data_IF_056271275228
#
_entry.id   IF_056271275228
#
_cell.length_a   1.000
_cell.length_b   1.000
_cell.length_c   1.000
_cell.angle_alpha   90.00
_cell.angle_beta   90.00
_cell.angle_gamma   90.00
#
_symmetry.space_group_name_H-M   'P 1'
#
loop_
_entity.id
_entity.type
_entity.pdbx_description
1 polymer ?
#
# COMPACT_ATOMS: atom_id res chain seq x y z
N UNK A 1 -41.49 -15.55 -70.11
CA UNK A 1 -40.97 -17.27 -69.63
C UNK A 1 -39.61 -16.65 -68.80
N UNK A 2 -40.00 -16.13 -67.38
CA UNK A 2 -38.96 -16.02 -66.54
C UNK A 2 -38.44 -16.65 -65.54
N UNK A 3 -37.09 -17.63 -65.48
CA UNK A 3 -36.60 -17.92 -64.75
C UNK A 3 -36.10 -17.69 -63.82
N UNK A 4 -36.32 -17.77 -62.91
CA UNK A 4 -35.66 -17.47 -61.09
C UNK A 4 -34.56 -19.15 -60.78
N UNK A 5 -33.46 -18.52 -60.42
CA UNK A 5 -31.96 -19.60 -60.08
C UNK A 5 -32.94 -19.44 -58.11
N UNK A 6 -33.01 -21.28 -57.90
CA UNK A 6 -32.97 -21.47 -56.57
C UNK A 6 -31.95 -21.58 -55.79
N UNK A 7 -31.49 -20.37 -55.15
CA UNK A 7 -30.46 -20.62 -54.11
C UNK A 7 -30.59 -21.50 -53.23
N UNK A 8 -29.31 -22.77 -53.23
CA UNK A 8 -29.51 -24.12 -52.19
C UNK A 8 -28.19 -23.34 -51.15
N UNK A 9 -28.68 -23.22 -49.62
CA UNK A 9 -27.99 -22.82 -48.76
C UNK A 9 -27.32 -24.38 -47.87
N UNK A 10 -26.67 -24.54 -48.37
CA UNK A 10 -25.74 -25.99 -47.51
C UNK A 10 -25.32 -25.69 -46.30
N UNK A 11 -26.17 -25.73 -45.18
CA UNK A 11 -25.52 -25.41 -43.59
C UNK A 11 -24.49 -26.56 -43.16
N UNK A 12 -23.13 -26.20 -43.46
CA UNK A 12 -22.31 -27.12 -42.72
C UNK A 12 -22.63 -26.71 -41.35
N UNK A 13 -22.57 -27.93 -40.64
CA UNK A 13 -22.91 -28.31 -39.37
C UNK A 13 -21.41 -28.67 -38.65
N UNK A 14 -20.86 -27.61 -37.83
CA UNK A 14 -19.41 -27.45 -37.24
C UNK A 14 -19.44 -28.48 -35.88
N UNK A 15 -19.66 -29.51 -35.67
CA UNK A 15 -19.25 -30.01 -34.41
C UNK A 15 -18.37 -29.46 -33.51
N UNK A 16 -18.37 -28.43 -32.83
CA UNK A 16 -17.82 -28.30 -32.24
C UNK A 16 -17.73 -29.04 -30.79
N UNK A 17 -16.66 -30.01 -30.81
CA UNK A 17 -16.12 -31.06 -29.61
C UNK A 17 -15.89 -29.80 -28.02
N UNK A 18 -16.24 -29.94 -26.69
CA UNK A 18 -16.02 -29.36 -25.63
C UNK A 18 -14.49 -29.77 -25.59
N UNK A 19 -13.30 -29.08 -25.52
CA UNK A 19 -11.88 -29.36 -25.28
C UNK A 19 -12.29 -28.88 -23.39
N UNK A 20 -12.54 -29.58 -22.87
CA UNK A 20 -12.42 -29.88 -21.30
C UNK A 20 -10.98 -29.47 -20.70
N UNK A 21 -10.06 -28.22 -20.94
CA UNK A 21 -9.37 -28.12 -19.88
C UNK A 21 -9.37 -28.18 -18.67
N UNK A 22 -9.29 -29.21 -18.51
CA UNK A 22 -8.92 -29.50 -17.00
C UNK A 22 -7.62 -29.36 -16.70
N UNK A 23 -7.68 -27.95 -16.34
CA UNK A 23 -6.55 -27.29 -15.61
C UNK A 23 -6.91 -27.63 -14.37
N UNK A 24 -6.89 -28.45 -13.49
CA UNK A 24 -6.56 -28.76 -11.87
C UNK A 24 -4.99 -28.79 -11.66
N UNK A 25 -4.26 -27.56 -11.21
CA UNK A 25 -3.29 -27.29 -10.39
C UNK A 25 -3.72 -27.91 -9.22
N UNK A 26 -3.26 -28.77 -8.60
CA UNK A 26 -3.06 -29.24 -7.62
C UNK A 26 -2.18 -28.01 -6.79
N UNK A 27 -2.73 -26.71 -6.29
CA UNK A 27 -1.65 -26.11 -5.60
C UNK A 27 -1.64 -26.99 -3.99
N UNK A 28 -0.49 -27.19 -4.44
CA UNK A 28 0.17 -27.39 -2.93
C UNK A 28 -0.09 -26.83 -1.93
N UNK A 29 -0.35 -27.30 -0.32
CA UNK A 29 -0.72 -26.34 0.93
C UNK A 29 -0.14 -25.24 0.67
N UNK A 30 -0.80 -24.12 1.00
CA UNK A 30 0.27 -23.11 1.37
C UNK A 30 1.15 -23.03 2.45
N UNK A 31 2.07 -22.79 2.56
CA UNK A 31 2.72 -22.57 3.89
C UNK A 31 2.12 -21.41 4.63
N UNK A 32 1.94 -21.55 5.44
CA UNK A 32 2.17 -20.46 6.42
C UNK A 32 2.83 -19.64 7.46
N UNK A 33 2.86 -18.54 6.20
CA UNK A 33 3.89 -17.98 6.86
C UNK A 33 3.82 -16.32 6.69
N UNK A 34 3.95 -15.03 7.55
CA UNK A 34 4.49 -15.38 8.83
C UNK A 34 3.47 -15.91 10.36
N UNK A 35 3.68 -16.45 11.27
CA UNK A 35 3.43 -17.24 12.42
C UNK A 35 3.50 -16.49 13.65
N UNK A 36 3.05 -15.62 14.00
CA UNK A 36 3.04 -14.83 15.31
C UNK A 36 2.90 -15.86 16.44
N UNK A 37 3.94 -16.29 17.59
CA UNK A 37 3.65 -16.66 18.53
C UNK A 37 2.48 -16.16 19.27
N UNK A 38 2.43 -16.81 20.56
CA UNK A 38 2.03 -16.10 21.63
C UNK A 38 3.25 -15.75 22.73
N UNK A 39 4.45 -15.85 22.20
CA UNK A 39 5.67 -14.92 23.25
C UNK A 39 5.90 -14.41 22.32
N UNK A 40 5.49 -13.46 21.22
CA UNK A 40 5.78 -12.46 20.20
C UNK A 40 7.14 -12.90 19.74
N UNK A 41 7.20 -13.93 19.83
CA UNK A 41 8.29 -14.72 18.71
C UNK A 41 7.50 -14.50 17.49
N UNK A 42 8.41 -14.63 16.32
CA UNK A 42 7.70 -14.47 15.06
C UNK A 42 8.20 -15.77 13.85
N UNK A 43 8.16 -17.00 13.62
CA UNK A 43 8.36 -17.80 12.85
C UNK A 43 7.86 -17.80 11.13
N UNK A 44 8.63 -17.75 10.71
CA UNK A 44 8.89 -17.77 9.33
C UNK A 44 9.09 -19.00 8.20
N UNK A 45 8.27 -19.23 7.42
CA UNK A 45 8.54 -20.20 6.42
C UNK A 45 8.60 -19.90 5.08
N UNK A 46 9.02 -20.52 4.13
CA UNK A 46 9.56 -20.42 2.41
C UNK A 46 9.54 -21.78 2.03
N UNK A 47 8.77 -22.23 0.91
CA UNK A 47 9.00 -23.25 0.22
C UNK A 47 10.39 -22.58 -0.93
N UNK A 48 10.84 -23.17 -0.46
CA UNK A 48 12.22 -23.04 -1.66
C UNK A 48 13.24 -24.24 -2.41
N UNK A 49 12.94 -25.45 -2.56
CA UNK A 49 13.63 -26.64 -2.92
C UNK A 49 14.67 -26.48 -3.29
N UNK A 50 15.24 -25.28 -4.30
CA UNK A 50 15.74 -25.40 -4.95
C UNK A 50 17.27 -24.65 -4.61
N UNK A 51 16.95 -23.51 -3.23
CA UNK A 51 17.42 -22.77 -2.73
C UNK A 51 19.01 -23.39 -2.08
N UNK A 52 19.79 -22.68 -2.52
CA UNK A 52 21.14 -23.33 -1.62
C UNK A 52 21.41 -22.66 -0.05
N UNK A 53 20.54 -21.11 0.14
CA UNK A 53 20.69 -20.28 1.05
C UNK A 53 19.25 -19.65 1.64
N UNK A 54 18.68 -19.70 2.25
CA UNK A 54 17.37 -18.56 2.74
C UNK A 54 17.82 -18.16 4.01
N UNK A 55 17.61 -16.81 4.26
CA UNK A 55 17.59 -15.89 5.10
C UNK A 55 16.68 -15.01 5.41
N UNK A 56 16.37 -14.26 6.46
CA UNK A 56 15.09 -13.71 6.63
C UNK A 56 15.53 -12.28 7.46
N UNK A 57 15.02 -11.21 6.91
CA UNK A 57 15.54 -10.30 7.28
C UNK A 57 14.23 -9.38 7.86
N UNK A 58 14.80 -8.74 9.25
CA UNK A 58 13.28 -7.91 9.79
C UNK A 58 13.98 -6.66 10.69
N UNK A 59 13.46 -6.10 10.69
CA UNK A 59 13.81 -4.53 11.69
C UNK A 59 13.98 -5.19 12.93
N UNK A 60 13.69 -6.17 14.15
CA UNK A 60 13.64 -6.13 15.68
C UNK A 60 14.68 -7.24 15.57
N UNK A 61 15.50 -7.48 14.43
CA UNK A 61 16.62 -8.27 14.54
C UNK A 61 17.90 -8.31 13.59
N UNK A 62 19.64 -8.10 14.24
CA UNK A 62 20.29 -7.48 13.21
C UNK A 62 20.93 -8.44 12.30
N UNK A 63 21.14 -7.56 11.28
CA UNK A 63 21.24 -8.80 10.03
C UNK A 63 20.58 -9.60 9.31
N UNK A 64 20.73 -9.99 8.78
CA UNK A 64 20.06 -11.84 7.80
C UNK A 64 19.93 -12.72 8.83
N UNK A 65 18.91 -13.09 9.37
CA UNK A 65 18.80 -14.44 9.75
C UNK A 65 18.67 -15.55 8.89
N UNK A 66 19.29 -16.81 9.42
CA UNK A 66 19.59 -18.33 8.41
C UNK A 66 18.47 -18.76 8.98
N UNK A 67 18.04 -19.47 8.27
CA UNK A 67 16.74 -20.68 7.97
C UNK A 67 17.10 -21.84 7.81
N UNK A 68 16.49 -23.04 8.18
CA UNK A 68 16.74 -24.66 8.07
C UNK A 68 15.75 -25.07 7.04
N UNK A 69 16.42 -25.94 6.54
CA UNK A 69 15.30 -26.43 5.18
C UNK A 69 15.16 -27.82 5.61
N UNK A 70 13.84 -28.10 5.83
CA UNK A 70 13.22 -29.70 6.07
C UNK A 70 13.62 -30.56 4.35
N UNK A 71 13.08 -31.87 4.37
CA UNK A 71 13.18 -33.05 3.65
C UNK A 71 12.56 -32.44 1.73
N UNK A 72 11.26 -31.52 2.48
CA UNK A 72 10.67 -30.52 1.52
C UNK A 72 11.05 -29.82 0.73
N UNK A 73 11.75 -29.07 1.35
CA UNK A 73 12.68 -28.09 1.14
C UNK A 73 11.95 -26.75 1.47
N UNK A 74 11.09 -27.08 2.57
CA UNK A 74 10.66 -25.52 3.35
C UNK A 74 11.62 -25.29 4.41
N UNK A 75 12.03 -23.87 4.30
CA UNK A 75 12.87 -23.11 4.96
C UNK A 75 12.22 -22.73 5.78
N UNK A 76 12.77 -22.64 7.33
CA UNK A 76 12.30 -21.87 8.80
C UNK A 76 13.05 -21.77 9.65
N UNK A 77 12.27 -20.75 10.10
CA UNK A 77 13.33 -20.46 11.53
C UNK A 77 11.96 -19.27 12.42
N UNK A 78 12.66 -19.15 13.61
CA UNK A 78 11.81 -18.44 14.99
C UNK A 78 12.49 -17.17 15.61
N UNK A 79 12.39 -16.34 15.05
CA UNK A 79 12.92 -15.06 15.57
C UNK A 79 12.29 -14.33 16.69
N UNK A 80 12.89 -13.34 17.44
CA UNK A 80 12.31 -12.18 18.39
C UNK A 80 12.79 -13.25 20.23
N UNK A 81 12.04 -12.88 20.93
CA UNK A 81 10.78 -11.88 20.81
C UNK A 81 10.88 -10.84 20.43
N UNK A 82 9.46 -10.08 19.72
CA UNK A 82 9.60 -8.64 19.00
C UNK A 82 8.79 -7.88 19.66
N UNK A 83 8.96 -6.43 19.89
CA UNK A 83 7.98 -5.67 20.38
C UNK A 83 6.91 -5.21 19.63
N UNK A 84 5.86 -5.06 20.47
CA UNK A 84 4.62 -4.34 19.66
C UNK A 84 4.60 -3.42 18.83
N UNK A 85 4.82 -4.06 17.13
CA UNK A 85 4.76 -2.68 15.92
C UNK A 85 4.32 -3.67 14.78
N UNK A 86 4.33 -2.94 13.45
CA UNK A 86 4.02 -3.86 12.36
C UNK A 86 5.37 -2.88 11.80
N UNK A 87 6.12 -4.38 11.30
CA UNK A 87 7.56 -4.70 11.02
C UNK A 87 7.67 -4.93 9.59
N UNK A 88 8.25 -4.61 8.46
CA UNK A 88 8.66 -4.86 7.12
C UNK A 88 9.61 -6.09 7.37
N UNK A 89 9.57 -7.19 6.64
CA UNK A 89 10.48 -8.42 6.89
C UNK A 89 10.47 -8.67 4.98
N UNK A 90 12.12 -9.56 4.77
CA UNK A 90 12.13 -10.21 3.52
C UNK A 90 13.13 -11.55 3.66
N UNK A 91 12.18 -12.37 2.85
CA UNK A 91 13.31 -13.15 2.32
C UNK A 91 14.54 -12.99 1.88
N UNK A 92 15.44 -13.28 2.21
CA UNK A 92 16.61 -13.55 1.25
C UNK A 92 17.37 -15.06 1.05
N UNK A 93 16.58 -14.91 -0.46
CA UNK A 93 16.94 -16.63 -1.20
C UNK A 93 18.37 -16.35 -1.82
N UNK A 94 19.24 -17.30 -1.63
CA UNK A 94 20.51 -16.84 -2.58
C UNK A 94 21.44 -15.95 -2.80
N UNK A 95 20.88 -14.65 -2.00
CA UNK A 95 21.53 -13.39 -1.91
C UNK A 95 20.47 -12.65 -2.59
N UNK A 96 19.22 -13.03 -3.05
CA UNK A 96 18.05 -11.72 -3.24
C UNK A 96 16.90 -11.72 -2.60
N UNK A 97 16.92 -10.32 -2.73
CA UNK A 97 15.58 -10.03 -1.32
C UNK A 97 14.37 -10.85 -2.52
N UNK A 98 13.34 -11.01 -1.49
CA UNK A 98 12.39 -11.43 -1.91
C UNK A 98 11.00 -11.11 -1.10
N UNK A 99 9.76 -10.65 -1.14
CA UNK A 99 8.59 -10.70 -0.39
C UNK A 99 8.02 -12.25 0.01
N UNK A 100 7.29 -12.23 1.22
CA UNK A 100 7.36 -13.31 1.22
C UNK A 100 5.43 -13.78 0.40
N UNK A 101 5.94 -14.73 -0.54
CA UNK A 101 4.91 -15.39 -1.44
C UNK A 101 3.44 -15.57 -0.37
N UNK A 102 3.49 -15.76 0.77
CA UNK A 102 2.27 -16.28 1.07
C UNK A 102 1.60 -15.28 1.73
N UNK A 103 2.49 -14.34 2.03
CA UNK A 103 1.67 -12.84 2.86
C UNK A 103 1.40 -12.06 1.80
N UNK A 104 -0.31 -11.53 2.15
CA UNK A 104 -0.80 -10.37 0.71
C UNK A 104 -0.22 -9.00 1.21
N UNK A 105 -0.10 -8.96 2.78
CA UNK A 105 0.28 -7.32 2.96
C UNK A 105 2.20 -7.08 3.03
N UNK A 106 1.91 -6.20 1.46
CA UNK A 106 3.26 -5.49 1.48
C UNK A 106 3.56 -4.26 1.51
N UNK A 107 4.54 -3.88 1.92
CA UNK A 107 4.65 -2.15 1.82
C UNK A 107 4.45 -1.66 0.66
N UNK A 108 4.33 -0.59 0.48
CA UNK A 108 3.82 0.23 -0.80
C UNK A 108 4.90 1.05 -1.01
N UNK A 109 6.17 0.69 -1.41
CA UNK A 109 7.37 1.05 -1.85
C UNK A 109 7.92 0.68 -3.78
N UNK A 110 8.66 2.41 -4.12
CA UNK A 110 8.97 1.96 -5.61
C UNK A 110 10.22 1.38 -5.61
N UNK A 111 11.09 0.94 -4.73
CA UNK A 111 12.30 0.35 -4.60
C UNK A 111 12.48 -0.93 -4.42
N UNK A 112 11.92 -1.20 -3.28
CA UNK A 112 12.10 -2.64 -2.88
C UNK A 112 10.09 -2.80 -2.32
N UNK A 113 10.32 -4.37 -2.38
CA UNK A 113 8.99 -5.35 -1.67
C UNK A 113 9.17 -5.79 -0.77
N UNK A 114 8.87 -5.37 0.67
CA UNK A 114 8.93 -5.82 1.60
C UNK A 114 7.47 -6.80 2.23
N UNK A 115 6.96 -7.55 3.10
CA UNK A 115 5.72 -8.32 3.55
C UNK A 115 6.21 -7.42 4.71
N UNK A 116 4.75 -7.12 5.34
CA UNK A 116 4.80 -7.01 6.22
C UNK A 116 4.01 -8.07 7.49
N UNK A 117 4.46 -8.03 8.72
CA UNK A 117 4.24 -8.66 9.84
C UNK A 117 4.10 -7.54 11.33
N UNK A 118 2.83 -8.23 11.81
CA UNK A 118 2.11 -7.14 13.08
C UNK A 118 2.36 -8.01 14.51
N UNK A 119 3.17 -7.46 15.20
CA UNK A 119 2.96 -8.27 16.76
C UNK A 119 2.04 -7.34 17.30
N UNK A 120 1.56 -7.76 18.26
CA UNK A 120 0.52 -7.97 18.79
C UNK A 120 0.75 -7.11 19.98
N UNK A 121 0.33 -6.06 20.96
CA UNK A 121 0.72 -5.78 21.99
C UNK A 121 -0.55 -6.28 23.33
N UNK A 122 -0.74 -6.24 24.46
CA UNK A 122 -1.27 -6.77 25.58
C UNK A 122 -2.65 -5.92 25.27
N UNK A 123 -2.14 -4.45 24.68
CA UNK A 123 -3.88 -4.27 24.20
C UNK A 123 -3.59 -3.39 22.98
N UNK A 124 -4.78 -3.46 22.35
CA UNK A 124 -5.13 -2.93 21.32
C UNK A 124 -4.50 -1.66 20.55
N UNK A 125 -3.38 -1.59 19.57
CA UNK A 125 -2.70 -0.46 19.16
C UNK A 125 -3.80 0.65 18.96
N UNK A 126 -3.41 2.25 19.21
CA UNK A 126 -4.40 2.93 18.56
C UNK A 126 -4.57 2.93 17.32
N UNK A 127 -4.05 2.39 16.06
CA UNK A 127 -4.18 1.94 14.64
C UNK A 127 -4.83 0.68 14.51
N UNK A 128 -5.36 -0.49 15.62
CA UNK A 128 -5.99 -1.65 15.40
C UNK A 128 -7.45 -1.16 14.69
N UNK A 129 -7.81 -2.54 13.93
CA UNK A 129 -9.30 -2.21 13.47
C UNK A 129 -9.80 -3.09 14.73
N UNK A 130 -10.99 -1.65 15.06
CA UNK A 130 -11.61 -1.71 16.18
C UNK A 130 -13.20 -1.64 15.64
N UNK A 131 -14.27 -1.97 16.51
CA UNK A 131 -15.35 -1.93 16.04
C UNK A 131 -15.89 -0.42 16.60
N UNK A 132 -15.82 -0.18 15.30
CA UNK A 132 -16.14 1.56 15.20
C UNK A 132 -16.82 2.20 14.53
N UNK A 133 -17.33 3.01 13.75
CA UNK A 133 -17.61 3.41 12.62
C UNK A 133 -15.99 4.04 11.60
N UNK A 134 -16.22 3.45 10.28
CA UNK A 134 -15.04 3.94 9.27
C UNK A 134 -14.97 4.38 8.48
N UNK A 135 -14.29 4.96 8.10
CA UNK A 135 -14.30 5.94 7.03
C UNK A 135 -13.97 5.12 5.66
N UNK A 136 -13.82 6.11 4.95
CA UNK A 136 -13.73 5.47 3.58
C UNK A 136 -12.63 6.29 2.56
N UNK A 137 -11.42 4.82 2.03
CA UNK A 137 -10.25 5.53 1.21
C UNK A 137 -10.82 5.61 -0.29
N UNK A 138 -10.33 6.33 -0.88
CA UNK A 138 -10.69 6.67 -2.07
C UNK A 138 -9.45 7.13 -2.88
N UNK A 139 -8.92 6.07 -4.04
CA UNK A 139 -7.27 6.63 -4.76
C UNK A 139 -8.33 7.30 -5.96
N UNK A 140 -7.50 8.54 -6.11
CA UNK A 140 -7.43 9.29 -6.85
C UNK A 140 -6.64 9.61 -7.98
N UNK A 141 -6.65 9.69 -9.04
CA UNK A 141 -5.62 10.79 -10.30
C UNK A 141 -6.08 11.62 -10.44
N UNK A 142 -5.15 12.89 -10.52
CA UNK A 142 -5.47 14.34 -11.15
C UNK A 142 -4.36 14.35 -12.29
N UNK A 143 -4.31 15.15 -13.30
CA UNK A 143 -3.46 16.18 -13.80
C UNK A 143 -2.85 17.13 -13.25
N UNK A 144 -1.25 16.85 -12.77
CA UNK A 144 -0.22 17.67 -12.03
C UNK A 144 0.43 18.51 -14.02
N UNK A 145 -0.15 19.78 -13.78
CA UNK A 145 0.35 20.83 -14.83
C UNK A 145 1.76 21.06 -14.24
N UNK A 146 1.79 21.48 -13.32
CA UNK A 146 3.71 21.41 -12.78
C UNK A 146 4.49 20.27 -13.07
N UNK A 147 4.20 18.88 -13.10
CA UNK A 147 5.02 17.66 -13.49
C UNK A 147 4.65 17.09 -14.75
N UNK A 148 3.32 17.91 -15.32
CA UNK A 148 3.00 17.57 -17.15
C UNK A 148 2.85 15.83 -17.18
N UNK A 149 2.23 15.28 -15.85
CA UNK A 149 1.54 13.71 -16.21
C UNK A 149 0.19 13.74 -14.97
N UNK A 150 -0.37 12.50 -15.23
CA UNK A 150 -1.18 12.02 -14.22
C UNK A 150 -0.65 11.32 -12.97
N UNK A 151 -0.87 12.14 -11.64
CA UNK A 151 -0.43 11.73 -10.56
C UNK A 151 -1.85 10.89 -9.21
N UNK A 152 -1.37 10.27 -8.98
CA UNK A 152 -1.77 9.35 -8.10
C UNK A 152 -2.31 9.98 -6.56
N UNK A 153 -3.58 10.07 -5.89
CA UNK A 153 -3.43 10.16 -4.34
C UNK A 153 -4.49 9.27 -3.81
N UNK A 154 -4.10 9.17 -2.53
CA UNK A 154 -5.36 8.71 -1.87
C UNK A 154 -5.93 9.86 -0.50
N UNK A 155 -6.94 9.71 -0.39
CA UNK A 155 -7.74 10.60 -0.15
C UNK A 155 -9.04 9.56 1.51
N UNK A 156 -8.79 10.03 2.51
CA UNK A 156 -9.43 9.68 3.86
C UNK A 156 -10.21 10.55 3.40
N UNK A 157 -11.12 9.82 3.75
CA UNK A 157 -12.87 10.87 4.54
C UNK A 157 -13.23 9.73 5.31
N UNK A 158 -13.84 10.59 6.66
CA UNK A 158 -14.49 10.15 8.38
C UNK A 158 -15.48 9.35 7.71
N UNK A 159 -16.18 8.87 8.99
CA UNK A 159 -17.07 8.61 9.16
C UNK A 159 -18.21 9.23 8.66
N UNK A 160 -19.43 8.44 7.96
CA UNK A 160 -20.43 10.11 7.87
C UNK A 160 -20.05 10.37 6.75
N UNK A 161 -19.39 11.35 6.39
CA UNK A 161 -18.80 11.93 5.15
C UNK A 161 -19.50 12.02 4.08
N UNK A 162 -20.18 10.67 3.57
CA UNK A 162 -21.00 10.14 2.65
C UNK A 162 -22.18 10.90 2.79
N UNK A 163 -22.67 10.75 3.43
CA UNK A 163 -24.15 10.95 3.51
C UNK A 163 -24.60 12.36 3.96
N UNK A 164 -23.45 13.13 4.81
CA UNK A 164 -23.56 14.12 5.40
C UNK A 164 -23.11 15.58 4.78
N UNK A 165 -23.29 16.72 4.65
CA UNK A 165 -23.10 18.18 3.51
C UNK A 165 -21.76 18.81 4.11
N UNK A 166 -21.96 18.65 5.54
CA UNK A 166 -20.28 19.88 6.04
C UNK A 166 -19.63 19.33 5.24
N UNK A 167 -18.25 20.65 5.15
CA UNK A 167 -17.12 20.97 4.75
C UNK A 167 -16.34 20.74 5.88
N UNK A 168 -14.98 19.80 5.60
CA UNK A 168 -14.28 19.39 6.81
C UNK A 168 -13.32 20.15 6.33
N UNK A 169 -12.36 20.40 7.99
CA UNK A 169 -10.92 20.95 7.71
C UNK A 169 -9.78 19.28 6.73
N UNK A 170 -8.99 19.97 6.58
CA UNK A 170 -7.70 19.08 6.11
C UNK A 170 -6.34 18.71 6.15
N UNK A 171 -6.03 17.76 6.49
CA UNK A 171 -4.77 17.37 6.45
C UNK A 171 -4.17 16.85 5.15
N UNK A 172 -3.08 17.33 4.81
CA UNK A 172 -1.75 16.63 4.02
C UNK A 172 -0.87 15.89 4.69
N UNK A 173 -0.80 14.48 4.22
CA UNK A 173 0.09 13.80 4.80
C UNK A 173 1.31 13.06 3.93
N UNK A 174 2.33 13.67 3.78
CA UNK A 174 3.18 13.04 2.79
C UNK A 174 4.30 12.07 3.51
N UNK A 175 4.50 11.35 2.59
CA UNK A 175 5.47 10.14 2.48
C UNK A 175 7.03 10.02 2.71
N UNK A 176 7.60 9.67 3.00
CA UNK A 176 8.91 9.63 2.86
C UNK A 176 9.81 9.22 1.73
N UNK A 177 10.93 8.71 1.60
CA UNK A 177 11.75 8.55 0.05
C UNK A 177 11.22 7.44 -0.10
N UNK A 178 10.58 7.36 -1.57
CA UNK A 178 10.53 5.75 -2.11
C UNK A 178 9.21 5.41 -1.57
N UNK A 179 8.52 6.45 -0.71
CA UNK A 179 7.41 5.82 -0.30
C UNK A 179 6.18 5.65 -1.08
N UNK A 180 5.09 5.94 -1.44
CA UNK A 180 3.57 6.20 -2.16
C UNK A 180 2.87 6.45 -1.32
N UNK A 181 1.81 6.76 -1.93
CA UNK A 181 0.38 7.34 -1.76
C UNK A 181 -0.17 6.33 -0.79
N UNK A 182 -0.22 5.32 -1.02
CA UNK A 182 -0.48 4.33 -0.01
C UNK A 182 0.42 3.57 1.20
N UNK A 183 1.41 4.16 1.55
CA UNK A 183 2.18 4.10 2.60
C UNK A 183 1.56 4.52 3.82
N UNK A 184 0.75 5.93 4.18
CA UNK A 184 0.25 6.12 5.23
C UNK A 184 -1.10 5.27 6.07
N UNK A 185 -1.83 4.58 4.85
CA UNK A 185 -3.11 3.46 4.78
C UNK A 185 -2.07 2.18 5.36
N UNK A 186 -1.34 1.85 4.44
CA UNK A 186 -0.81 0.22 4.75
C UNK A 186 0.12 -0.35 5.81
N UNK A 187 0.88 1.04 6.12
CA UNK A 187 1.64 1.15 7.14
C UNK A 187 1.15 2.03 8.14
N UNK A 188 1.30 3.23 8.23
CA UNK A 188 0.56 4.03 9.07
C UNK A 188 -0.67 3.55 9.76
N UNK A 189 -1.28 3.03 8.62
CA UNK A 189 -2.91 2.88 9.25
C UNK A 189 -3.61 3.96 10.09
N UNK A 190 -3.29 4.72 9.43
CA UNK A 190 -4.01 6.26 9.68
C UNK A 190 -5.25 6.32 9.39
N UNK A 191 -5.77 6.06 8.65
CA UNK A 191 -7.37 5.80 8.45
C UNK A 191 -8.06 4.75 9.71
N UNK A 192 -7.98 4.25 10.05
CA UNK A 192 -8.21 3.40 11.65
C UNK A 192 -7.64 4.19 12.73
N UNK A 193 -6.25 4.84 12.82
CA UNK A 193 -6.09 5.45 13.67
C UNK A 193 -7.44 6.84 14.37
N UNK A 194 -7.45 7.17 12.80
CA UNK A 194 -8.84 8.45 13.04
C UNK A 194 -9.73 8.24 13.51
N UNK A 195 -10.51 6.78 12.88
CA UNK A 195 -11.35 6.26 12.71
C UNK A 195 -11.72 6.15 14.45
N UNK A 196 -10.69 5.31 15.24
CA UNK A 196 -10.57 4.96 16.77
C UNK A 196 -10.59 6.78 16.99
N UNK A 197 -9.73 7.07 16.86
CA UNK A 197 -9.96 8.69 17.50
C UNK A 197 -11.21 9.80 17.44
N UNK A 198 -11.91 9.31 16.34
CA UNK A 198 -12.93 9.97 16.28
C UNK A 198 -13.81 10.03 16.95
N UNK A 199 -14.11 7.98 17.06
CA UNK A 199 -15.28 7.37 17.94
C UNK A 199 -15.05 7.82 19.30
N UNK A 200 -13.62 7.86 20.08
CA UNK A 200 -13.08 8.23 21.20
C UNK A 200 -13.11 9.56 21.64
N UNK A 201 -13.39 10.51 20.46
CA UNK A 201 -13.72 11.85 20.59
C UNK A 201 -12.74 12.77 20.97
N UNK A 202 -11.44 12.27 21.09
CA UNK A 202 -10.38 12.54 20.49
C UNK A 202 -9.51 13.40 19.16
N UNK A 203 -10.05 13.44 18.54
CA UNK A 203 -9.98 14.04 16.86
C UNK A 203 -11.27 14.72 16.35
N UNK A 204 -11.41 15.38 15.71
CA UNK A 204 -12.88 16.04 15.01
C UNK A 204 -12.60 15.41 13.80
N UNK A 205 -13.65 15.24 13.30
CA UNK A 205 -13.80 14.46 11.83
C UNK A 205 -12.90 15.52 11.06
N UNK A 206 -12.36 15.35 10.09
CA UNK A 206 -10.94 16.04 8.84
C UNK A 206 -10.98 14.97 7.55
N UNK A 207 -10.72 15.47 6.73
CA UNK A 207 -9.56 14.59 5.61
C UNK A 207 -8.48 14.21 5.16
N UNK A 208 -8.02 13.35 5.21
CA UNK A 208 -6.40 13.37 5.40
C UNK A 208 -6.03 13.04 3.81
N UNK A 209 -5.78 13.81 2.86
CA UNK A 209 -5.75 14.20 1.78
C UNK A 209 -3.59 13.36 1.69
N UNK A 210 -3.07 11.86 1.26
CA UNK A 210 -2.14 11.39 0.99
C UNK A 210 -1.11 11.37 -0.86
N UNK A 211 -0.66 12.49 -1.01
CA UNK A 211 0.07 12.42 -1.86
C UNK A 211 1.43 11.82 -2.34
N UNK A 212 1.79 11.45 -3.48
CA UNK A 212 2.63 10.83 -4.13
C UNK A 212 3.37 11.95 -3.82
N UNK A 213 4.30 11.49 -2.84
CA UNK A 213 5.13 12.72 -2.00
C UNK A 213 6.71 12.75 -3.46
N UNK A 214 6.89 11.83 -3.91
CA UNK A 214 8.03 11.57 -4.96
C UNK A 214 7.52 11.95 -6.34
N UNK A 215 8.94 13.33 -6.62
CA UNK A 215 8.14 14.16 -7.69
C UNK A 215 9.26 13.81 -8.94
N UNK A 216 10.09 12.83 -8.44
CA UNK A 216 10.95 12.37 -9.38
C UNK A 216 10.89 10.75 -9.81
N UNK A 217 9.60 10.36 -9.49
CA UNK A 217 8.98 9.12 -9.66
C UNK A 217 9.84 8.64 -11.24
N UNK A 218 10.44 7.19 -10.78
CA UNK A 218 10.87 6.67 -12.49
C UNK A 218 12.22 7.34 -12.45
N UNK A 219 13.16 8.37 -11.91
CA UNK A 219 14.09 8.78 -12.59
C UNK A 219 15.26 8.58 -11.13
N UNK A 220 16.33 8.81 -11.23
CA UNK A 220 17.66 8.48 -10.47
C UNK A 220 17.35 9.60 -9.59
N UNK A 221 17.82 9.30 -7.71
CA UNK A 221 17.37 10.22 -6.81
C UNK A 221 18.34 11.43 -7.02
N UNK A 222 17.93 12.50 -7.14
CA UNK A 222 18.56 13.49 -7.18
C UNK A 222 19.72 13.77 -6.31
N UNK A 223 20.70 14.73 -6.99
CA UNK A 223 22.00 14.90 -5.77
C UNK A 223 21.29 16.29 -4.63
N UNK A 224 22.21 16.39 -3.62
CA UNK A 224 21.76 17.14 -2.88
C UNK A 224 21.02 18.32 -3.23
N UNK A 225 21.65 19.62 -4.49
CA UNK A 225 21.22 20.65 -4.99
C UNK A 225 19.62 20.23 -5.52
N UNK A 226 19.24 19.07 -6.08
CA UNK A 226 18.25 18.74 -6.59
C UNK A 226 17.22 18.12 -5.54
N UNK A 227 17.55 18.11 -4.67
CA UNK A 227 16.81 17.78 -3.49
C UNK A 227 15.93 19.05 -3.10
N UNK A 228 16.40 20.17 -2.57
CA UNK A 228 16.23 21.39 -2.28
C UNK A 228 14.82 21.93 -3.84
N UNK A 229 15.28 21.68 -4.94
CA UNK A 229 14.28 21.65 -6.26
C UNK A 229 13.16 20.95 -5.84
N UNK A 230 13.30 19.79 -5.87
CA UNK A 230 12.22 18.96 -5.36
C UNK A 230 11.20 19.59 -4.64
N UNK A 231 12.13 20.51 -3.60
CA UNK A 231 10.82 20.61 -2.52
C UNK A 231 10.00 21.55 -2.75
N UNK A 232 10.89 23.09 -3.78
CA UNK A 232 9.58 23.86 -4.48
C UNK A 232 8.81 23.39 -5.33
N UNK A 233 8.69 22.26 -6.09
CA UNK A 233 8.13 21.90 -7.07
C UNK A 233 7.16 20.81 -6.79
N UNK A 234 7.67 20.13 -5.02
CA UNK A 234 6.24 19.79 -4.40
C UNK A 234 5.64 20.75 -4.01
N UNK A 235 5.58 21.59 -3.46
CA UNK A 235 4.98 23.22 -2.85
C UNK A 235 4.05 23.81 -4.13
N UNK A 236 5.14 24.01 -5.37
CA UNK A 236 4.37 24.33 -6.25
C UNK A 236 2.77 23.29 -7.12
N UNK A 237 3.18 21.86 -6.89
CA UNK A 237 2.40 20.92 -7.35
C UNK A 237 1.28 20.63 -6.20
N UNK A 238 1.65 21.21 -4.67
CA UNK A 238 0.54 21.37 -4.22
C UNK A 238 -0.39 22.54 -4.06
N UNK A 239 0.22 23.45 -4.26
CA UNK A 239 -0.85 24.51 -4.42
C UNK A 239 -1.64 25.14 -6.04
N UNK A 240 -0.98 24.43 -7.31
CA UNK A 240 -1.18 24.70 -8.12
C UNK A 240 -2.05 23.66 -8.44
N UNK A 241 -1.94 22.22 -7.91
CA UNK A 241 -2.40 21.35 -8.79
C UNK A 241 -3.53 20.35 -7.44
N UNK A 242 -2.99 19.87 -6.69
CA UNK A 242 -3.83 19.16 -5.72
C UNK A 242 -4.51 19.91 -4.82
N UNK A 243 -4.18 20.63 -4.11
CA UNK A 243 -5.30 21.63 -3.03
C UNK A 243 -6.23 22.26 -4.43
N UNK A 244 -6.42 22.68 -5.33
CA UNK A 244 -7.45 22.89 -6.45
C UNK A 244 -8.61 21.86 -6.57
N UNK A 245 -7.82 20.49 -6.89
CA UNK A 245 -8.12 19.29 -7.25
C UNK A 245 -9.23 18.76 -5.79
N UNK A 246 -8.43 19.33 -4.69
CA UNK A 246 -9.43 18.35 -3.60
C UNK A 246 -10.75 19.06 -3.40
N UNK A 247 -9.92 20.57 -3.20
CA UNK A 247 -11.26 21.58 -3.24
C UNK A 247 -12.58 21.76 -3.64
N UNK A 248 -11.98 21.19 -5.73
CA UNK A 248 -13.48 20.72 -6.29
C UNK A 248 -14.10 19.72 -6.45
N UNK A 249 -13.28 18.23 -5.60
CA UNK A 249 -14.12 17.50 -5.77
C UNK A 249 -14.77 16.63 -4.33
N UNK A 250 -13.85 17.30 -3.22
CA UNK A 250 -14.43 16.87 -1.78
C UNK A 250 -14.49 18.26 -0.99
N UNK A 251 -15.60 18.06 -0.10
CA UNK A 251 -16.59 18.84 1.12
C UNK A 251 -14.96 19.45 1.69
N UNK A 252 -14.50 20.10 1.51
CA UNK A 252 -12.90 20.47 2.33
C UNK A 252 -13.69 22.08 3.20
N UNK A 253 -13.17 22.70 4.07
CA UNK A 253 -13.01 24.01 4.73
C UNK A 253 -12.03 24.76 3.39
N UNK A 254 -12.10 26.07 2.50
CA UNK A 254 -11.00 25.98 1.96
C UNK A 254 -10.07 27.05 2.66
N UNK A 255 -10.42 27.46 3.86
CA UNK A 255 -9.55 28.66 4.79
C UNK A 255 -8.01 27.98 4.70
N UNK A 256 -7.17 28.61 4.94
CA UNK A 256 -6.04 28.41 5.04
C UNK A 256 -5.96 27.68 6.76
N UNK A 257 -6.09 28.45 7.60
CA UNK A 257 -6.70 27.77 9.48
C UNK A 257 -7.13 26.89 9.50
N UNK A 258 -7.86 26.07 8.26
CA UNK A 258 -8.62 24.66 8.17
C UNK A 258 -8.19 23.44 7.66
N UNK A 259 -6.82 23.95 6.95
CA UNK A 259 -6.28 22.93 6.50
C UNK A 259 -4.49 22.97 7.25
N UNK A 260 -3.90 21.74 7.44
CA UNK A 260 -2.72 21.22 7.66
C UNK A 260 -2.05 20.26 7.05
N UNK A 261 -0.19 20.56 7.31
CA UNK A 261 0.57 19.72 6.08
C UNK A 261 1.15 18.83 7.15
N UNK A 262 1.69 17.57 7.01
CA UNK A 262 2.32 17.06 8.21
C UNK A 262 2.97 15.83 7.41
N UNK A 263 4.31 15.41 7.84
CA UNK A 263 4.77 14.24 6.77
C UNK A 263 6.09 13.74 7.71
N UNK A 264 6.55 12.49 6.99
CA UNK A 264 7.77 11.48 7.84
C UNK A 264 9.02 11.73 6.81
N UNK A 265 10.12 11.91 7.15
CA UNK A 265 11.28 11.80 6.57
C UNK A 265 11.39 13.02 5.31
N UNK A 266 11.22 12.67 4.08
CA UNK A 266 11.32 13.97 2.93
C UNK A 266 10.08 13.62 3.15
N UNK A 267 8.97 13.84 3.69
CA UNK A 267 7.82 14.37 3.32
C UNK A 267 7.56 15.12 4.84
N UNK A 268 8.46 15.25 5.72
CA UNK A 268 8.57 16.03 6.75
C UNK A 268 9.57 17.00 6.45
N UNK A 269 10.35 16.89 5.81
CA UNK A 269 10.78 18.44 4.55
C UNK A 269 10.20 18.71 3.71
N UNK A 270 9.17 18.37 2.83
CA UNK A 270 8.27 19.42 2.46
C UNK A 270 7.28 19.90 3.04
N UNK A 271 6.79 18.97 4.52
CA UNK A 271 6.13 20.06 5.10
C UNK A 271 6.38 21.19 5.64
N UNK A 272 7.88 21.15 5.88
CA UNK A 272 8.65 22.09 6.67
C UNK A 272 8.40 23.63 5.70
N UNK A 273 8.85 22.96 4.27
CA UNK A 273 9.26 24.01 3.54
C UNK A 273 7.76 24.56 2.74
N UNK A 274 6.76 23.90 2.86
CA UNK A 274 5.25 24.84 2.30
C UNK A 274 4.81 25.55 3.43
#
# INVERSE_FOLDING_TARGET
>A
MIWRPVLTIVLSACWLLPVRVQAQRTQAPAVESPVVNADRTVTFRLKAPNASKVEVTTQFTKGNQPLTADSEGIWSGTLGPAEPNLYPYNFIVDGVAVADPGNPDIFPNERFKSSLVEIPGDQPAIYAVKDVPHGELTRCYYASKTLKRTRPLVIYTPPGYRAGTERLPVLYLVSGTTDTEETWTKVGRVNFTLDNLIAEKRAVPMIIVMPYGNMMMGTPPPTSIQAADMYKVFNEELVTDILPFVESNFRVLADREKRAIAGFSRGGGQSLFT
#
